data_IF_057925165936
#
_entry.id   IF_057925165936
#
_cell.length_a   1.000
_cell.length_b   1.000
_cell.length_c   1.000
_cell.angle_alpha   90.00
_cell.angle_beta   90.00
_cell.angle_gamma   90.00
#
_symmetry.space_group_name_H-M   'P 1'
#
loop_
_entity.id
_entity.type
_entity.pdbx_description
1 polymer ?
#
# COMPACT_ATOMS: atom_id res chain seq x y z
N UNK A 1 3.53 -6.52 3.96
CA UNK A 1 2.92 -6.73 2.35
C UNK A 1 2.89 -8.16 2.14
N UNK A 2 1.01 -8.37 1.92
CA UNK A 2 0.78 -9.94 1.49
C UNK A 2 0.65 -9.96 0.58
N UNK A 3 0.85 -11.18 -0.76
CA UNK A 3 1.08 -11.20 -1.76
C UNK A 3 0.27 -12.62 -2.16
N UNK A 4 -1.04 -12.75 -2.71
CA UNK A 4 -2.02 -13.73 -3.38
C UNK A 4 -1.35 -13.60 -4.99
N UNK A 5 -1.23 -14.90 -5.17
CA UNK A 5 -0.43 -15.04 -6.72
C UNK A 5 -0.99 -15.72 -7.05
N UNK A 6 -1.39 -16.22 -8.34
CA UNK A 6 -2.01 -17.34 -9.10
C UNK A 6 -1.02 -17.03 -11.06
N UNK A 7 0.11 -17.28 -10.95
CA UNK A 7 0.71 -16.65 -12.57
C UNK A 7 -0.66 -17.18 -13.50
N UNK A 8 -0.67 -15.73 -14.36
CA UNK A 8 -1.59 -16.23 -15.49
C UNK A 8 -3.54 -16.33 -15.42
N UNK A 9 -3.55 -16.15 -13.97
CA UNK A 9 -5.17 -16.26 -13.13
C UNK A 9 -5.25 -14.87 -12.54
N UNK A 10 -4.24 -14.32 -11.38
CA UNK A 10 -4.61 -13.27 -10.64
C UNK A 10 -3.23 -13.16 -9.94
N UNK A 11 -2.96 -12.05 -9.69
CA UNK A 11 -2.05 -10.97 -8.63
C UNK A 11 -2.98 -10.00 -7.66
N UNK A 12 -2.28 -10.28 -6.61
CA UNK A 12 -3.13 -9.63 -5.40
C UNK A 12 -2.32 -9.04 -4.70
N UNK A 13 -2.07 -8.22 -3.74
CA UNK A 13 -1.00 -7.21 -3.53
C UNK A 13 -1.59 -6.91 -1.95
N UNK A 14 -1.87 -6.89 -0.59
CA UNK A 14 -2.10 -5.93 0.02
C UNK A 14 -1.04 -5.47 1.17
N UNK A 15 -1.38 -4.54 0.93
CA UNK A 15 -0.56 -3.40 2.07
C UNK A 15 -1.30 -3.60 3.39
N UNK A 16 -0.77 -3.06 4.57
CA UNK A 16 -1.77 -3.41 6.24
C UNK A 16 -1.62 -1.79 6.49
N UNK A 17 -1.94 -1.36 7.50
CA UNK A 17 -1.51 -0.44 8.73
C UNK A 17 -2.41 -0.60 9.54
N UNK A 18 -2.12 -0.29 10.82
CA UNK A 18 -3.09 -0.48 12.25
C UNK A 18 -2.17 -1.24 13.31
N UNK A 19 -3.58 -1.72 13.92
CA UNK A 19 -2.86 -2.96 14.76
C UNK A 19 -2.61 -3.61 14.16
N UNK A 20 -1.19 -4.32 14.73
CA UNK A 20 -0.78 -5.12 13.88
C UNK A 20 -1.40 -6.87 14.74
N UNK A 21 -1.71 -6.83 15.51
CA UNK A 21 -2.70 -8.20 16.10
C UNK A 21 -3.93 -8.61 15.12
N UNK A 22 -4.85 -7.38 14.33
CA UNK A 22 -6.06 -6.91 14.29
C UNK A 22 -5.43 -7.39 12.64
N UNK A 23 -4.71 -6.61 11.92
CA UNK A 23 -4.07 -6.69 10.76
C UNK A 23 -3.65 -7.75 10.63
N UNK A 24 -2.99 -8.98 11.27
CA UNK A 24 -2.20 -10.15 11.36
C UNK A 24 -3.72 -11.00 10.87
N UNK A 25 -5.06 -11.17 12.33
CA UNK A 25 -5.67 -11.94 11.87
C UNK A 25 -6.51 -11.94 10.45
N UNK A 26 -6.76 -10.73 10.17
CA UNK A 26 -7.61 -10.57 8.79
C UNK A 26 -6.82 -11.16 7.63
N UNK A 27 -4.91 -11.01 7.71
CA UNK A 27 -4.49 -11.90 6.27
C UNK A 27 -4.59 -13.50 7.05
N UNK A 28 -4.44 -13.76 8.12
CA UNK A 28 -4.54 -14.98 8.36
C UNK A 28 -6.53 -16.04 8.04
N UNK A 29 -7.47 -15.31 8.40
CA UNK A 29 -8.53 -15.23 8.38
C UNK A 29 -8.64 -15.51 6.65
N UNK A 30 -7.96 -14.82 5.58
CA UNK A 30 -7.74 -14.65 4.03
C UNK A 30 -7.51 -16.01 3.59
N UNK A 31 -6.59 -16.34 4.46
CA UNK A 31 -5.47 -17.48 3.96
C UNK A 31 -6.23 -18.68 4.05
N UNK A 32 -6.94 -18.49 5.59
CA UNK A 32 -7.58 -19.82 5.83
C UNK A 32 -8.77 -19.97 4.79
N UNK A 33 -10.00 -19.08 4.52
CA UNK A 33 -10.80 -18.99 3.19
C UNK A 33 -10.36 -19.51 2.26
N UNK A 34 -9.44 -19.25 2.02
CA UNK A 34 -8.93 -19.57 0.51
C UNK A 34 -8.55 -21.16 0.34
N UNK A 35 -7.98 -21.88 2.02
CA UNK A 35 -7.59 -23.22 2.25
C UNK A 35 -8.96 -23.87 2.02
N UNK A 36 -9.72 -23.59 2.73
CA UNK A 36 -11.01 -24.24 2.71
C UNK A 36 -11.29 -24.91 1.53
N UNK A 37 -11.55 -26.28 1.53
CA UNK A 37 -11.82 -26.96 0.30
C UNK A 37 -13.13 -27.38 0.38
N UNK A 38 -14.30 -26.12 -0.58
CA UNK A 38 -15.26 -25.97 -1.23
C UNK A 38 -16.04 -25.37 -1.67
N UNK A 39 -16.72 -25.18 -2.35
CA UNK A 39 -16.68 -24.61 -3.46
C UNK A 39 -17.78 -23.40 -3.20
N UNK A 40 -18.15 -23.19 -2.21
CA UNK A 40 -19.00 -22.23 -1.87
C UNK A 40 -18.58 -21.33 -1.09
N UNK A 41 -17.70 -21.36 -0.93
CA UNK A 41 -16.91 -20.38 0.31
C UNK A 41 -15.93 -19.25 -0.43
N UNK A 42 -16.95 -18.07 -0.29
CA UNK A 42 -16.51 -16.71 -1.26
C UNK A 42 -14.66 -16.84 -0.63
N UNK A 43 -13.82 -16.28 -1.45
CA UNK A 43 -12.55 -16.15 -1.11
C UNK A 43 -11.80 -15.52 -2.16
N UNK A 44 -10.84 -14.93 -1.73
CA UNK A 44 -9.41 -14.25 -3.16
C UNK A 44 -9.54 -15.01 -3.69
N UNK A 45 -9.15 -16.53 -3.76
CA UNK A 45 -9.54 -17.34 -4.98
C UNK A 45 -10.23 -17.92 -5.94
N UNK A 46 -11.66 -17.19 -6.02
CA UNK A 46 -12.56 -18.05 -6.56
C UNK A 46 -13.87 -16.62 -6.88
N UNK A 47 -13.46 -15.41 -6.47
CA UNK A 47 -13.88 -14.17 -6.75
C UNK A 47 -13.50 -14.17 -8.39
N UNK A 48 -14.49 -12.58 -9.39
CA UNK A 48 -14.33 -13.07 -10.55
C UNK A 48 -13.45 -11.58 -10.46
N UNK A 49 -13.66 -10.23 -9.91
CA UNK A 49 -13.69 -9.20 -9.87
C UNK A 49 -13.00 -8.60 -8.82
N UNK A 50 -11.67 -7.79 -9.16
CA UNK A 50 -10.65 -6.99 -8.33
C UNK A 50 -11.64 -6.51 -7.11
N UNK A 51 -13.12 -6.00 -7.51
CA UNK A 51 -14.32 -5.53 -6.83
C UNK A 51 -14.41 -6.57 -5.83
N UNK A 52 -14.95 -7.49 -6.22
CA UNK A 52 -15.47 -8.41 -5.12
C UNK A 52 -13.86 -9.10 -3.99
N UNK A 53 -12.61 -8.81 -4.73
CA UNK A 53 -11.96 -8.81 -3.67
C UNK A 53 -11.78 -7.96 -2.55
N UNK A 54 -12.29 -6.80 -2.76
CA UNK A 54 -12.25 -5.67 -1.92
C UNK A 54 -13.45 -6.06 -1.25
N UNK A 55 -14.76 -6.71 -1.50
CA UNK A 55 -15.47 -6.91 -0.79
C UNK A 55 -15.10 -7.84 0.89
N UNK A 56 -14.30 -9.18 -0.50
CA UNK A 56 -13.84 -10.29 1.30
C UNK A 56 -13.27 -9.48 2.21
N UNK A 57 -12.42 -9.03 1.58
CA UNK A 57 -11.15 -8.26 2.39
C UNK A 57 -12.13 -7.36 3.50
N UNK A 58 -13.14 -6.67 3.26
CA UNK A 58 -13.86 -5.93 3.86
C UNK A 58 -14.08 -6.88 5.29
N UNK A 59 -15.35 -7.74 4.54
CA UNK A 59 -15.47 -8.52 5.45
C UNK A 59 -15.10 -9.36 6.50
N UNK A 60 -13.55 -9.77 5.78
CA UNK A 60 -12.70 -10.27 7.02
C UNK A 60 -12.20 -9.17 8.03
N UNK A 61 -12.09 -7.87 7.53
CA UNK A 61 -12.16 -6.54 8.68
C UNK A 61 -13.39 -7.06 9.55
N UNK A 62 -14.46 -6.36 8.70
CA UNK A 62 -15.51 -6.29 9.89
C UNK A 62 -15.61 -7.52 10.64
N UNK A 63 -15.28 -8.82 10.37
CA UNK A 63 -15.48 -10.22 11.23
C UNK A 63 -14.27 -10.13 12.27
N UNK A 64 -13.29 -9.68 12.08
CA UNK A 64 -11.71 -9.23 13.08
C UNK A 64 -12.44 -8.60 13.91
N UNK A 65 -13.02 -7.18 13.49
CA UNK A 65 -13.60 -6.22 14.62
C UNK A 65 -14.72 -6.35 15.41
N UNK A 66 -15.79 -7.28 14.67
CA UNK A 66 -16.64 -7.77 15.78
C UNK A 66 -16.30 -8.95 16.58
N UNK A 67 -15.14 -9.39 16.38
CA UNK A 67 -14.80 -10.84 17.57
C UNK A 67 -13.87 -10.21 18.49
N UNK A 68 -12.94 -9.48 18.18
CA UNK A 68 -11.93 -8.55 18.93
C UNK A 68 -11.91 -7.14 19.06
N UNK A 69 -13.11 -6.55 17.98
CA UNK A 69 -12.97 -5.16 18.69
C UNK A 69 -13.24 -4.53 19.85
N UNK A 70 -14.71 -5.24 20.94
CA UNK A 70 -14.89 -4.98 22.00
C UNK A 70 -14.00 -5.28 22.80
N UNK A 71 -12.85 -6.43 22.62
CA UNK A 71 -12.18 -6.05 23.80
C UNK A 71 -10.52 -5.04 23.72
N UNK A 72 -10.43 -4.54 22.46
CA UNK A 72 -9.32 -3.90 22.25
C UNK A 72 -10.31 -2.26 22.49
N UNK A 73 -11.40 -2.40 22.74
CA UNK A 73 -11.88 -0.87 22.56
C UNK A 73 -11.38 -0.03 23.80
N UNK A 74 -10.79 -0.75 25.17
CA UNK A 74 -10.76 -0.23 26.28
C UNK A 74 -8.79 -0.43 26.23
N UNK A 75 -8.23 -0.87 25.41
CA UNK A 75 -6.79 -0.83 25.28
C UNK A 75 -6.28 0.35 24.92
N UNK A 76 -4.89 0.42 25.28
CA UNK A 76 -4.09 1.78 24.78
C UNK A 76 -4.07 1.90 23.22
N UNK A 77 -4.46 0.23 22.13
CA UNK A 77 -4.49 0.27 21.16
C UNK A 77 -5.50 0.05 20.26
N UNK A 78 -6.51 0.28 20.22
CA UNK A 78 -8.10 0.15 19.56
C UNK A 78 -7.79 -0.23 17.89
N UNK A 79 -8.87 -1.29 18.02
CA UNK A 79 -9.04 -1.82 16.53
C UNK A 79 -8.74 -0.89 15.59
N UNK A 80 -7.96 -1.16 14.52
CA UNK A 80 -7.47 -0.38 14.02
C UNK A 80 -6.92 -1.30 12.71
N UNK A 81 -7.45 -1.33 11.34
CA UNK A 81 -6.90 -2.18 10.36
C UNK A 81 -7.72 -1.62 8.87
N UNK A 82 -6.48 -0.99 8.37
CA UNK A 82 -6.86 -0.42 7.09
C UNK A 82 -5.92 -1.15 5.54
N UNK A 83 -6.19 -1.23 4.61
CA UNK A 83 -5.45 -2.33 3.62
C UNK A 83 -5.36 -1.26 2.40
N UNK A 84 -4.80 -1.01 1.76
CA UNK A 84 -3.87 -0.93 0.45
C UNK A 84 -4.36 -2.57 -0.93
N UNK A 85 -5.36 -2.27 -0.89
CA UNK A 85 -5.44 -3.96 -2.34
C UNK A 85 -5.24 -3.31 -3.41
N UNK A 86 -4.22 -4.01 -3.93
CA UNK A 86 -3.96 -3.64 -5.82
C UNK A 86 -3.41 -4.59 -5.79
N UNK A 87 -4.49 -5.14 -7.39
CA UNK A 87 -3.98 -5.99 -8.43
C UNK A 87 -4.55 -6.28 -9.50
N UNK A 88 -4.97 -7.63 -10.35
CA UNK A 88 -5.56 -7.48 -11.37
C UNK A 88 -5.96 -9.36 -11.50
N UNK A 89 -7.00 -9.43 -11.61
CA UNK A 89 -7.72 -10.64 -11.83
C UNK A 89 -8.20 -10.71 -13.37
N UNK A 90 -7.64 -11.98 -14.16
CA UNK A 90 -7.50 -12.32 -15.58
C UNK A 90 -9.11 -11.83 -16.35
N UNK A 91 -8.73 -11.03 -17.44
CA UNK A 91 -10.06 -10.48 -17.98
C UNK A 91 -10.52 -8.99 -17.53
N UNK A 92 -9.98 -8.37 -16.88
CA UNK A 92 -10.26 -7.55 -15.41
C UNK A 92 -8.88 -6.55 -16.05
N UNK A 93 -9.31 -4.99 -15.48
CA UNK A 93 -8.46 -4.16 -15.52
C UNK A 93 -7.47 -4.06 -14.19
N UNK A 94 -5.83 -3.92 -14.18
CA UNK A 94 -5.48 -3.50 -13.07
C UNK A 94 -6.76 -2.63 -12.18
N UNK A 95 -6.62 -3.03 -10.86
CA UNK A 95 -7.12 -1.63 -10.04
C UNK A 95 -7.16 -1.90 -8.58
N UNK A 96 -7.10 -1.21 -7.85
CA UNK A 96 -6.25 -0.22 -6.60
C UNK A 96 -7.37 0.32 -5.42
N UNK A 97 -7.80 -0.26 -4.31
CA UNK A 97 -8.59 -0.08 -3.59
C UNK A 97 -7.96 0.15 -2.09
N UNK A 98 -8.69 1.25 -1.56
CA UNK A 98 -8.14 1.19 0.08
C UNK A 98 -9.21 1.09 0.80
N UNK A 99 -9.48 -0.03 1.88
CA UNK A 99 -10.46 -0.71 2.89
C UNK A 99 -9.70 0.73 3.98
N UNK A 100 -10.88 0.60 5.24
CA UNK A 100 -11.19 1.79 6.37
C UNK A 100 -11.68 0.73 7.57
N UNK A 101 -10.82 0.79 8.59
CA UNK A 101 -11.32 -0.07 9.76
C UNK A 101 -12.74 -0.50 9.73
N UNK A 102 -13.66 0.22 9.62
CA UNK A 102 -14.94 -0.07 9.45
C UNK A 102 -15.35 -0.87 8.20
N UNK A 103 -14.50 -1.57 7.61
CA UNK A 103 -14.64 -2.06 6.28
C UNK A 103 -15.51 -1.76 5.24
N UNK A 104 -15.96 -0.86 5.19
CA UNK A 104 -16.20 0.14 4.30
C UNK A 104 -14.77 0.15 3.26
N UNK A 105 -14.97 0.66 1.60
CA UNK A 105 -13.65 1.20 0.85
C UNK A 105 -14.34 2.22 -0.33
N UNK A 106 -13.05 2.50 -0.61
CA UNK A 106 -13.00 3.25 -1.46
C UNK A 106 -12.18 2.73 -3.13
N UNK A 107 -12.27 3.04 -4.08
CA UNK A 107 -11.49 3.04 -5.64
C UNK A 107 -10.88 4.18 -5.46
N UNK A 108 -8.98 3.49 -6.35
CA UNK A 108 -8.82 4.92 -6.96
C UNK A 108 -9.23 5.28 -8.18
N UNK A 109 -8.76 6.23 -8.51
CA UNK A 109 -9.37 6.91 -10.13
C UNK A 109 -8.50 8.20 -10.81
N UNK A 110 -8.63 8.49 -11.83
CA UNK A 110 -8.08 9.63 -12.62
C UNK A 110 -7.83 10.69 -11.65
N UNK A 111 -8.57 10.89 -10.83
CA UNK A 111 -8.26 12.53 -9.74
C UNK A 111 -7.82 11.70 -8.30
N UNK A 112 -7.60 10.75 -8.04
CA UNK A 112 -7.03 10.10 -7.03
C UNK A 112 -6.15 8.79 -7.36
N UNK A 113 -5.41 8.84 -7.86
CA UNK A 113 -4.68 7.25 -8.67
C UNK A 113 -3.21 6.80 -7.93
N UNK A 114 -3.41 7.63 -6.34
CA UNK A 114 -2.63 6.55 -5.24
C UNK A 114 -3.38 6.00 -4.31
N UNK A 115 -3.20 5.54 -3.41
CA UNK A 115 -3.06 5.50 -1.45
C UNK A 115 -2.11 5.02 -1.15
N UNK A 116 -2.25 6.12 0.23
CA UNK A 116 -1.34 6.14 1.58
C UNK A 116 -1.77 5.33 2.57
N UNK A 117 -1.61 4.76 3.23
CA UNK A 117 -2.17 4.14 5.09
C UNK A 117 -0.70 4.39 5.47
N UNK A 118 -0.94 4.59 7.22
CA UNK A 118 0.15 4.27 7.99
C UNK A 118 0.41 5.75 8.24
N UNK A 119 1.67 6.15 8.12
CA UNK A 119 2.08 7.35 8.09
C UNK A 119 2.09 8.09 6.65
N UNK A 120 1.51 9.00 6.54
CA UNK A 120 0.96 9.69 5.40
C UNK A 120 1.60 10.92 5.17
N UNK A 121 1.61 12.21 6.33
CA UNK A 121 1.64 13.40 6.18
C UNK A 121 3.26 13.76 5.50
N UNK A 122 3.98 13.45 5.64
CA UNK A 122 5.39 13.60 5.46
C UNK A 122 5.94 13.20 3.94
N UNK A 123 5.53 12.14 3.07
CA UNK A 123 5.52 11.46 2.32
C UNK A 123 4.51 12.06 0.89
N UNK A 124 3.10 12.31 1.88
CA UNK A 124 2.26 12.93 0.45
C UNK A 124 3.01 14.02 -0.41
N UNK A 125 3.00 15.25 0.10
CA UNK A 125 3.38 16.20 -0.68
C UNK A 125 4.82 16.24 -1.70
N UNK A 126 5.28 14.90 -1.55
CA UNK A 126 5.95 14.49 -2.64
C UNK A 126 5.37 14.09 -4.02
N UNK A 127 4.33 12.70 -3.21
CA UNK A 127 3.37 12.13 -3.97
C UNK A 127 2.62 12.59 -5.11
N UNK A 128 1.94 14.14 -4.49
CA UNK A 128 1.00 14.59 -4.88
C UNK A 128 1.69 15.54 -6.36
N UNK A 129 2.88 16.19 -6.15
CA UNK A 129 4.02 16.66 -6.91
C UNK A 129 4.20 15.67 -8.34
N UNK A 130 4.56 14.74 -7.82
CA UNK A 130 4.83 13.47 -8.77
C UNK A 130 4.28 12.69 -9.95
N UNK A 131 2.75 12.25 -8.91
CA UNK A 131 2.19 10.65 -9.22
C UNK A 131 1.30 11.46 -10.06
N UNK A 132 0.68 11.29 -11.48
CA UNK A 132 -0.45 11.91 -11.94
C UNK A 132 -0.66 10.33 -13.03
N UNK A 133 -1.80 10.13 -13.81
CA UNK A 133 -2.16 9.63 -14.36
C UNK A 133 -0.88 8.85 -15.86
N UNK A 134 -0.63 9.55 -16.28
CA UNK A 134 0.69 9.59 -17.30
C UNK A 134 2.03 9.34 -16.78
N UNK A 135 2.09 9.29 -15.32
CA UNK A 135 3.60 8.44 -14.68
C UNK A 135 3.81 7.18 -14.85
N UNK A 136 5.52 7.45 -15.41
CA UNK A 136 5.58 5.97 -15.58
C UNK A 136 5.96 4.68 -14.31
N UNK A 137 5.70 3.96 -14.82
CA UNK A 137 6.09 2.26 -13.21
C UNK A 137 7.27 3.13 -12.77
N UNK A 138 8.52 3.63 -13.28
CA UNK A 138 9.65 3.77 -12.99
C UNK A 138 9.75 4.96 -12.68
N UNK A 139 8.60 5.87 -12.87
CA UNK A 139 9.24 7.24 -11.98
C UNK A 139 8.50 6.97 -10.76
N UNK A 140 7.32 6.13 -10.93
CA UNK A 140 6.61 6.09 -9.50
C UNK A 140 7.14 5.28 -8.21
N UNK A 141 8.36 4.37 -8.60
CA UNK A 141 8.84 3.43 -8.03
C UNK A 141 9.81 4.14 -7.21
N UNK A 142 10.36 5.65 -8.10
CA UNK A 142 11.33 6.19 -7.40
C UNK A 142 10.64 7.14 -6.58
N UNK A 143 9.42 7.72 -6.67
CA UNK A 143 8.87 8.75 -6.53
C UNK A 143 8.67 8.27 -4.28
N UNK A 144 7.45 7.13 -4.95
CA UNK A 144 7.65 6.32 -3.40
C UNK A 144 8.73 5.91 -2.62
N UNK A 145 9.93 5.77 -3.13
CA UNK A 145 10.75 5.41 -2.51
C UNK A 145 11.58 7.00 -1.39
N UNK A 146 11.47 7.79 -2.20
CA UNK A 146 11.94 9.23 -2.07
C UNK A 146 10.82 9.61 -0.70
N UNK A 147 9.68 9.15 -0.99
CA UNK A 147 8.83 9.86 0.19
C UNK A 147 8.53 8.86 1.29
N UNK A 148 9.39 7.77 0.96
CA UNK A 148 9.71 6.82 2.13
C UNK A 148 10.74 7.61 2.92
N UNK A 149 11.78 7.68 2.27
CA UNK A 149 13.41 8.83 2.51
C UNK A 149 12.26 9.68 3.22
N UNK A 150 12.04 10.71 3.07
CA UNK A 150 11.20 12.04 3.30
C UNK A 150 10.88 11.54 4.74
N UNK A 151 9.61 10.30 5.00
CA UNK A 151 8.81 10.38 6.05
C UNK A 151 9.93 9.89 7.18
N UNK A 152 10.89 8.84 6.87
CA UNK A 152 12.12 8.54 7.82
C UNK A 152 12.96 9.18 8.53
N UNK A 153 13.44 10.24 7.70
CA UNK A 153 13.62 11.57 7.81
C UNK A 153 12.84 12.41 9.28
N UNK A 154 11.84 12.01 9.14
CA UNK A 154 10.74 13.21 10.07
C UNK A 154 10.11 11.97 11.13
N UNK A 155 9.73 10.71 10.93
CA UNK A 155 9.39 10.15 12.12
C UNK A 155 9.92 8.70 12.14
N UNK A 156 10.34 8.69 13.12
CA UNK A 156 11.03 7.31 14.04
C UNK A 156 10.19 6.41 13.31
N UNK A 157 9.13 5.87 13.69
CA UNK A 157 8.63 5.11 13.85
C UNK A 157 8.75 4.16 11.94
N UNK A 158 9.09 4.92 11.72
CA UNK A 158 8.77 4.39 9.70
C UNK A 158 10.65 4.01 9.83
N UNK A 159 10.78 3.03 8.99
CA UNK A 159 12.02 2.47 8.82
C UNK A 159 11.95 1.24 8.08
N UNK A 160 13.79 0.57 8.01
CA UNK A 160 14.36 -0.64 7.19
C UNK A 160 13.34 -1.42 7.80
N UNK A 161 13.37 -2.28 6.88
CA UNK A 161 13.59 -2.33 5.56
C UNK A 161 11.95 -2.16 4.81
N UNK A 162 12.12 -1.83 3.17
CA UNK A 162 11.22 -1.30 2.59
C UNK A 162 11.02 -1.98 1.55
N UNK A 163 9.92 -3.23 1.36
CA UNK A 163 9.50 -3.97 0.29
C UNK A 163 8.69 -3.12 -0.50
N UNK A 164 9.12 -3.09 -2.00
CA UNK A 164 8.88 -2.88 -3.41
C UNK A 164 8.41 -4.19 -3.84
N UNK A 165 7.35 -3.85 -4.47
CA UNK A 165 6.52 -4.65 -5.61
C UNK A 165 6.13 -3.93 -6.58
N UNK A 166 6.28 -4.51 -8.02
CA UNK A 166 5.81 -4.00 -9.46
C UNK A 166 4.67 -4.65 -10.10
N UNK A 167 3.69 -4.83 -10.53
CA UNK A 167 2.80 -5.51 -11.24
C UNK A 167 2.80 -4.58 -12.67
N UNK A 168 3.07 -5.19 -14.00
CA UNK A 168 2.81 -4.74 -15.07
C UNK A 168 1.04 -4.68 -15.46
N UNK A 169 0.81 -4.16 -16.15
CA UNK A 169 -1.15 -4.71 -16.77
C UNK A 169 -0.74 -6.07 -17.79
N UNK A 170 -1.61 -6.62 -17.84
CA UNK A 170 -1.82 -8.19 -18.05
C UNK A 170 -1.12 -9.11 -18.07
N UNK A 171 0.43 -9.15 -16.60
CA UNK A 171 1.44 -9.83 -16.46
C UNK A 171 0.45 -10.66 -15.60
N UNK A 172 -0.49 -10.62 -14.66
CA UNK A 172 -0.89 -11.11 -14.12
C UNK A 172 0.00 -11.85 -12.97
N UNK A 173 1.08 -11.45 -13.05
CA UNK A 173 2.68 -11.94 -11.60
C UNK A 173 3.10 -10.52 -11.84
N UNK A 174 3.76 -10.80 -10.21
CA UNK A 174 4.02 -9.53 -9.39
C UNK A 174 5.71 -9.43 -10.74
N UNK A 175 6.26 -8.14 -11.66
CA UNK A 175 6.83 -8.17 -12.51
C UNK A 175 8.36 -7.80 -11.53
N UNK A 176 8.33 -7.17 -10.49
CA UNK A 176 9.12 -6.85 -9.49
C UNK A 176 8.96 -6.90 -8.17
N UNK A 177 10.19 -7.55 -7.77
CA UNK A 177 10.15 -7.38 -5.75
C UNK A 177 11.14 -6.93 -5.44
N UNK A 178 11.61 -6.09 -4.83
CA UNK A 178 12.70 -5.83 -4.52
C UNK A 178 12.67 -5.41 -2.33
N UNK A 179 13.74 -5.71 -1.71
CA UNK A 179 13.75 -5.14 -0.91
C UNK A 179 14.72 -4.62 -0.02
N UNK A 180 14.40 -3.22 0.21
CA UNK A 180 15.94 -2.64 0.94
C UNK A 180 15.73 -2.66 2.52
N UNK A 181 17.35 -2.96 2.29
CA UNK A 181 17.76 -3.27 4.15
C UNK A 181 18.31 -1.74 4.37
N UNK A 182 18.64 -1.91 5.67
CA UNK A 182 19.46 -0.96 6.29
C UNK A 182 20.83 -0.75 5.15
N UNK A 183 20.93 -0.08 4.46
CA UNK A 183 22.99 0.38 4.04
C UNK A 183 22.43 -0.01 2.62
N UNK A 184 21.34 0.03 1.97
CA UNK A 184 21.16 -0.30 0.51
C UNK A 184 21.47 0.55 -0.42
N UNK A 185 22.80 -0.06 -1.11
CA UNK A 185 23.06 1.05 -1.94
C UNK A 185 22.92 2.22 -2.96
N UNK A 186 21.76 1.79 -3.28
CA UNK A 186 20.75 2.55 -4.65
C UNK A 186 20.07 3.50 -3.48
N UNK A 187 19.36 3.00 -2.51
CA UNK A 187 18.70 3.97 -1.62
C UNK A 187 19.20 4.94 -0.94
N UNK A 188 20.53 4.50 -0.46
CA UNK A 188 21.45 5.64 0.09
C UNK A 188 21.74 6.47 -1.31
N UNK A 189 22.27 6.34 -2.49
CA UNK A 189 22.61 7.10 -3.48
C UNK A 189 21.13 8.18 -3.58
N UNK A 190 20.01 7.33 -3.64
CA UNK A 190 18.69 8.32 -4.41
C UNK A 190 18.62 9.16 -2.88
N UNK A 191 18.66 8.69 -1.85
CA UNK A 191 18.42 9.64 -0.54
C UNK A 191 19.42 10.99 -0.63
N UNK A 192 20.47 10.67 -1.08
CA UNK A 192 21.57 11.33 -1.58
C UNK A 192 21.31 12.79 -2.22
N UNK A 193 21.33 12.27 -3.18
CA UNK A 193 20.53 12.90 -4.69
C UNK A 193 19.73 13.64 -4.44
N UNK A 194 18.41 13.45 -4.21
CA UNK A 194 17.03 14.06 -3.56
C UNK A 194 17.86 14.86 -2.23
N UNK A 195 18.55 14.87 -1.88
CA UNK A 195 18.72 15.53 -0.74
C UNK A 195 19.66 16.83 -1.57
N UNK A 196 20.50 16.75 -1.96
CA UNK A 196 21.00 17.03 -2.71
C UNK A 196 20.70 18.82 -4.06
N UNK A 197 19.48 17.55 -4.56
CA UNK A 197 18.71 18.29 -5.47
C UNK A 197 17.26 19.40 -4.53
N UNK A 198 16.71 19.20 -3.81
CA UNK A 198 16.18 19.83 -2.89
C UNK A 198 16.88 21.06 -2.64
N UNK A 199 18.23 21.18 -1.85
CA UNK A 199 19.16 22.20 -1.48
C UNK A 199 19.67 23.04 -2.85
N UNK A 200 19.95 22.77 -3.94
CA UNK A 200 19.95 23.18 -5.02
C UNK A 200 19.43 24.28 -5.24
N UNK A 201 17.87 23.60 -5.78
CA UNK A 201 16.26 24.18 -6.08
C UNK A 201 16.29 24.94 -5.25
N UNK A 202 16.27 25.01 -3.72
CA UNK A 202 16.07 26.15 -2.60
C UNK A 202 16.89 27.25 -2.97
N UNK A 203 18.44 26.89 -3.25
CA UNK A 203 18.82 28.15 -3.34
C UNK A 203 18.91 29.16 -4.55
N UNK A 204 17.72 28.45 -5.51
CA UNK A 204 17.57 29.39 -7.16
C UNK A 204 16.33 29.45 -6.79
N UNK A 205 15.50 29.93 -5.36
CA UNK A 205 14.83 30.48 -5.65
C UNK A 205 14.70 32.15 -5.14
N UNK A 206 13.87 32.73 -5.59
CA UNK A 206 13.93 34.63 -5.35
C UNK A 206 13.97 34.32 -3.85
N UNK A 207 14.64 35.77 -3.47
CA UNK A 207 14.68 36.13 -2.35
C UNK A 207 13.51 36.53 -1.83
N UNK A 208 13.25 36.39 -0.70
CA UNK A 208 11.84 37.33 -0.05
C UNK A 208 11.77 38.87 -0.06
N UNK A 209 11.04 39.77 -0.58
CA UNK A 209 11.20 40.98 -0.65
C UNK A 209 10.92 41.71 0.99
N UNK A 210 12.17 42.50 1.02
CA UNK A 210 12.19 43.44 2.66
C UNK A 210 12.13 44.57 2.01
N UNK A 211 10.97 44.96 2.61
CA UNK A 211 10.63 46.48 2.68
C UNK A 211 11.87 46.98 3.17
#
# INVERSE_FOLDING_TARGET
>A
MTVFERPGDRVIVLLSSGNLAGTQAVISLLKQRGEAHGNDATSIWNVRTMFDVAVVVSDAVRDIERRDGQHLASSASPFNASFIIGGQIKGEPLRLFRTFAEGNFIEAGTDTPFFQTGETKYGKSIIDRVINPTTTLSEAMKCVLVSFDSTMRSNLSVGMPIDLACCERDSLKLSGRHRFEQGDAYFTALSNQWSEGVRAVFRHLPGVPTR
#
